data_IF_430105987155
#
_entry.id   IF_430105987155
#
_cell.length_a   1.000
_cell.length_b   1.000
_cell.length_c   1.000
_cell.angle_alpha   90.00
_cell.angle_beta   90.00
_cell.angle_gamma   90.00
#
_symmetry.space_group_name_H-M   'P 1'
#
loop_
_entity.id
_entity.type
_entity.pdbx_description
1 polymer ?
#
# COMPACT_ATOMS: atom_id res chain seq x y z
N UNK A 1 -24.23 -112.80 -22.55
CA UNK A 1 -25.54 -112.10 -21.52
C UNK A 1 -24.77 -110.70 -21.07
N UNK A 2 -25.63 -109.45 -21.73
CA UNK A 2 -25.16 -108.51 -21.08
C UNK A 2 -25.81 -108.41 -19.68
N UNK A 3 -24.85 -108.27 -18.41
CA UNK A 3 -25.84 -107.67 -17.21
C UNK A 3 -26.16 -106.71 -17.53
N UNK A 4 -28.02 -106.19 -16.99
CA UNK A 4 -28.28 -105.07 -17.28
C UNK A 4 -27.41 -104.54 -16.35
N UNK A 5 -27.62 -103.43 -15.73
CA UNK A 5 -26.73 -102.26 -14.69
C UNK A 5 -28.14 -102.39 -13.83
N UNK A 6 -27.85 -103.00 -12.05
CA UNK A 6 -28.94 -102.47 -11.07
C UNK A 6 -28.96 -101.31 -10.99
N UNK A 7 -30.23 -101.14 -10.56
CA UNK A 7 -31.41 -99.54 -11.04
C UNK A 7 -30.63 -98.41 -9.95
N UNK A 8 -30.20 -99.27 -8.32
CA UNK A 8 -29.63 -98.19 -7.49
C UNK A 8 -28.21 -98.06 -8.14
N UNK A 9 -27.01 -98.66 -8.47
CA UNK A 9 -26.04 -98.69 -9.07
C UNK A 9 -25.96 -96.98 -9.89
N UNK A 10 -27.75 -97.20 -10.63
CA UNK A 10 -26.84 -95.89 -11.95
C UNK A 10 -27.66 -94.37 -11.22
N UNK A 11 -28.77 -94.78 -10.22
CA UNK A 11 -29.35 -93.63 -9.43
C UNK A 11 -27.75 -93.12 -8.56
N UNK A 12 -27.01 -94.16 -7.53
CA UNK A 12 -26.05 -93.36 -7.15
C UNK A 12 -24.78 -92.72 -7.97
N UNK A 13 -24.35 -93.25 -9.27
CA UNK A 13 -23.30 -93.12 -10.06
C UNK A 13 -24.04 -91.35 -10.84
N UNK A 14 -25.49 -91.13 -11.00
CA UNK A 14 -26.02 -90.01 -11.14
C UNK A 14 -25.29 -88.99 -10.14
N UNK A 15 -25.87 -89.26 -9.06
CA UNK A 15 -26.20 -88.84 -7.63
C UNK A 15 -24.85 -88.10 -7.50
N UNK A 16 -23.53 -88.82 -7.57
CA UNK A 16 -22.41 -88.54 -7.67
C UNK A 16 -21.68 -87.78 -8.17
N UNK A 17 -22.28 -87.71 -9.79
CA UNK A 17 -21.95 -86.91 -10.92
C UNK A 17 -22.51 -85.72 -10.72
N UNK A 18 -23.57 -85.09 -10.21
CA UNK A 18 -24.23 -84.40 -9.33
C UNK A 18 -23.40 -83.26 -8.50
N UNK A 19 -23.09 -84.26 -7.66
CA UNK A 19 -22.26 -83.81 -6.64
C UNK A 19 -20.76 -83.11 -6.64
N UNK A 20 -20.10 -84.02 -8.05
CA UNK A 20 -18.92 -83.61 -8.35
C UNK A 20 -19.28 -82.33 -9.19
N UNK A 21 -20.07 -82.05 -10.25
CA UNK A 21 -20.28 -80.49 -10.98
C UNK A 21 -20.64 -79.85 -10.20
N UNK A 22 -21.72 -79.91 -8.96
CA UNK A 22 -22.21 -78.55 -8.04
C UNK A 22 -20.42 -78.28 -7.12
N UNK A 23 -20.01 -79.18 -6.44
CA UNK A 23 -18.62 -79.00 -6.17
C UNK A 23 -17.38 -78.22 -6.73
N UNK A 24 -17.28 -78.66 -7.79
CA UNK A 24 -16.82 -77.53 -8.84
C UNK A 24 -17.26 -76.72 -9.20
N UNK A 25 -18.29 -76.24 -9.39
CA UNK A 25 -18.81 -74.88 -9.65
C UNK A 25 -18.83 -74.23 -8.26
N UNK A 26 -19.26 -74.76 -7.31
CA UNK A 26 -18.56 -74.08 -6.20
C UNK A 26 -16.86 -73.68 -5.57
N UNK A 27 -15.98 -74.50 -6.48
CA UNK A 27 -14.88 -74.08 -6.45
C UNK A 27 -14.50 -73.20 -7.57
N UNK A 28 -14.74 -72.98 -8.54
CA UNK A 28 -14.83 -72.09 -9.67
C UNK A 28 -15.17 -70.78 -9.51
N UNK A 29 -16.08 -70.61 -8.67
CA UNK A 29 -16.71 -69.50 -8.09
C UNK A 29 -15.87 -68.69 -7.26
N UNK A 30 -15.32 -69.88 -6.05
CA UNK A 30 -14.34 -69.11 -5.01
C UNK A 30 -13.19 -68.92 -5.46
N UNK A 31 -12.61 -69.83 -6.79
CA UNK A 31 -11.21 -69.54 -7.50
C UNK A 31 -12.04 -67.70 -7.78
N UNK A 32 -13.07 -67.04 -8.72
CA UNK A 32 -13.23 -66.14 -9.12
C UNK A 32 -12.98 -64.61 -8.36
N UNK A 33 -13.79 -64.79 -6.84
CA UNK A 33 -13.46 -64.29 -5.97
C UNK A 33 -12.33 -64.30 -5.31
N UNK A 34 -11.66 -65.26 -4.83
CA UNK A 34 -10.08 -65.31 -4.83
C UNK A 34 -9.68 -64.34 -5.80
N UNK A 35 -9.25 -64.45 -6.84
CA UNK A 35 -8.99 -63.47 -7.66
C UNK A 35 -9.03 -62.50 -8.03
N UNK A 36 -10.21 -61.98 -7.90
CA UNK A 36 -10.67 -60.37 -7.52
C UNK A 36 -10.56 -60.04 -6.52
N UNK A 37 -10.49 -60.76 -5.09
CA UNK A 37 -10.28 -60.01 -3.71
C UNK A 37 -8.44 -59.59 -4.01
N UNK A 38 -7.69 -60.54 -4.87
CA UNK A 38 -6.26 -60.44 -4.88
C UNK A 38 -6.00 -59.31 -5.86
N UNK A 39 -6.66 -59.15 -7.07
CA UNK A 39 -6.65 -57.88 -7.61
C UNK A 39 -6.74 -56.37 -6.50
N UNK A 40 -7.80 -56.47 -5.94
CA UNK A 40 -8.38 -55.56 -5.57
C UNK A 40 -7.23 -55.10 -4.12
N UNK A 41 -6.87 -55.81 -3.71
CA UNK A 41 -5.82 -55.63 -2.54
C UNK A 41 -4.32 -55.35 -3.66
N UNK A 42 -3.69 -55.56 -4.69
CA UNK A 42 -3.13 -55.37 -5.42
C UNK A 42 -3.29 -53.84 -5.92
N UNK A 43 -4.22 -53.60 -6.30
CA UNK A 43 -4.45 -52.10 -6.32
C UNK A 43 -4.01 -50.60 -5.48
N UNK A 44 -5.17 -51.68 -3.96
CA UNK A 44 -4.43 -50.43 -3.34
C UNK A 44 -3.74 -50.70 -2.38
N UNK A 45 -2.61 -51.67 -2.61
CA UNK A 45 -1.04 -51.82 -1.78
C UNK A 45 -0.27 -50.63 -3.24
N UNK A 46 -0.39 -50.71 -4.15
CA UNK A 46 0.14 -49.60 -5.23
C UNK A 46 -0.52 -48.49 -5.07
N UNK A 47 -1.49 -48.11 -4.60
CA UNK A 47 -2.52 -46.98 -4.01
C UNK A 47 -1.53 -45.89 -2.87
N UNK A 48 -0.98 -47.09 -2.02
CA UNK A 48 -1.01 -46.96 -0.46
C UNK A 48 0.76 -46.22 -0.94
N UNK A 49 1.51 -47.28 -1.90
CA UNK A 49 2.79 -47.06 -2.52
C UNK A 49 2.79 -45.80 -3.08
N UNK A 50 2.49 -45.42 -3.52
CA UNK A 50 2.12 -43.54 -4.07
C UNK A 50 1.55 -42.53 -3.01
N UNK A 51 1.09 -42.66 -2.23
CA UNK A 51 0.42 -41.63 -1.20
C UNK A 51 1.81 -42.03 -0.33
N UNK A 52 2.17 -42.75 0.07
CA UNK A 52 3.86 -42.65 1.00
C UNK A 52 4.58 -42.07 0.49
N UNK A 53 5.03 -42.28 -1.01
CA UNK A 53 6.26 -41.22 -2.02
C UNK A 53 5.44 -40.08 -1.55
N UNK A 54 4.41 -39.35 -2.28
CA UNK A 54 3.91 -38.07 -1.83
C UNK A 54 4.02 -37.89 -0.59
N UNK A 55 3.48 -38.06 0.71
CA UNK A 55 3.87 -37.43 2.15
C UNK A 55 5.30 -37.37 2.46
N UNK A 56 6.40 -38.27 1.82
CA UNK A 56 7.70 -38.01 1.65
C UNK A 56 7.68 -37.11 1.13
N UNK A 57 7.76 -36.57 -0.06
CA UNK A 57 7.66 -35.67 -0.90
C UNK A 57 7.36 -33.96 -0.13
N UNK A 58 6.26 -34.69 0.46
CA UNK A 58 5.47 -33.21 0.89
C UNK A 58 6.32 -32.55 2.14
N UNK A 59 6.79 -33.89 2.73
CA UNK A 59 7.58 -33.32 4.22
C UNK A 59 8.93 -32.97 3.20
N UNK A 60 9.68 -33.07 3.08
CA UNK A 60 10.91 -32.90 2.19
C UNK A 60 10.90 -31.32 2.22
N UNK A 61 9.27 -30.85 1.37
CA UNK A 61 9.21 -29.33 0.81
C UNK A 61 8.83 -28.76 2.18
N UNK A 62 7.80 -29.36 2.97
CA UNK A 62 7.61 -28.53 4.25
C UNK A 62 9.09 -27.85 5.35
N UNK A 63 10.10 -28.80 5.10
CA UNK A 63 11.24 -28.88 6.04
C UNK A 63 12.19 -27.89 5.26
N UNK A 64 12.04 -27.84 3.62
CA UNK A 64 12.40 -26.71 3.13
C UNK A 64 12.00 -25.31 3.36
N UNK A 65 10.53 -25.25 3.68
CA UNK A 65 10.10 -24.16 3.74
C UNK A 65 10.20 -23.49 5.04
N UNK A 66 10.23 -24.31 6.48
CA UNK A 66 10.50 -23.87 7.57
C UNK A 66 11.98 -23.74 7.44
N UNK A 67 13.09 -24.36 7.28
CA UNK A 67 14.27 -24.24 7.03
C UNK A 67 14.64 -22.02 6.61
N UNK A 68 14.13 -21.86 5.45
CA UNK A 68 13.85 -20.93 5.09
C UNK A 68 13.35 -19.28 6.14
N UNK A 69 11.95 -20.22 6.05
CA UNK A 69 11.44 -19.00 7.27
C UNK A 69 12.31 -19.23 8.70
N UNK A 70 13.30 -20.21 9.27
CA UNK A 70 14.31 -19.98 10.40
C UNK A 70 15.10 -19.04 10.22
N UNK A 71 16.00 -19.38 8.62
CA UNK A 71 16.96 -17.95 8.34
C UNK A 71 16.41 -16.75 7.91
N UNK A 72 14.90 -16.36 8.14
CA UNK A 72 14.37 -15.36 7.40
C UNK A 72 14.22 -14.82 9.09
N UNK A 73 13.44 -15.39 10.03
CA UNK A 73 13.59 -15.10 11.74
C UNK A 73 14.41 -14.74 12.12
N UNK A 74 15.95 -15.55 12.20
CA UNK A 74 16.81 -14.98 12.44
C UNK A 74 17.62 -13.49 11.76
N UNK A 75 17.32 -13.48 10.54
CA UNK A 75 17.45 -11.87 10.21
C UNK A 75 16.94 -10.68 10.46
N UNK A 76 15.42 -11.07 11.11
CA UNK A 76 14.64 -10.14 11.51
C UNK A 76 15.55 -9.37 13.08
N UNK A 77 15.78 -10.64 13.75
CA UNK A 77 16.22 -10.24 14.63
C UNK A 77 17.73 -9.71 14.99
N UNK A 78 18.31 -9.87 13.65
CA UNK A 78 19.58 -9.36 13.91
C UNK A 78 19.92 -7.86 13.39
N UNK A 79 18.42 -7.60 12.36
CA UNK A 79 17.86 -6.30 12.05
C UNK A 79 17.57 -5.20 12.98
N UNK A 80 16.65 -6.02 13.91
CA UNK A 80 15.73 -5.14 15.01
C UNK A 80 17.07 -4.78 16.12
N UNK A 81 18.06 -5.64 16.56
CA UNK A 81 19.35 -5.87 17.18
C UNK A 81 20.03 -4.40 16.41
N UNK A 82 20.53 -4.07 15.55
CA UNK A 82 21.44 -2.53 14.51
C UNK A 82 20.03 -2.12 14.61
N UNK A 83 18.53 -2.08 14.76
CA UNK A 83 17.85 -1.06 14.74
C UNK A 83 17.44 -0.31 16.08
N UNK A 84 17.65 -1.19 17.13
CA UNK A 84 17.67 -0.56 18.59
C UNK A 84 19.08 0.20 18.77
N UNK A 85 20.39 -0.55 18.17
CA UNK A 85 21.71 0.21 19.12
C UNK A 85 21.83 1.50 18.18
N UNK A 86 21.08 1.61 17.14
CA UNK A 86 21.52 2.68 16.15
C UNK A 86 20.60 4.30 17.07
N UNK A 87 19.06 3.35 17.15
CA UNK A 87 18.39 4.48 18.33
C UNK A 87 18.73 4.70 19.12
N UNK A 88 19.52 3.89 20.19
CA UNK A 88 20.33 4.51 21.39
C UNK A 88 21.48 5.39 21.20
N UNK A 89 22.24 4.80 19.98
CA UNK A 89 23.47 6.01 19.91
C UNK A 89 22.73 7.48 19.68
N UNK A 90 21.40 7.49 18.85
CA UNK A 90 20.78 8.99 18.35
C UNK A 90 20.26 9.81 20.13
N UNK A 91 19.51 8.53 20.49
CA UNK A 91 19.25 9.14 22.04
C UNK A 91 20.34 9.71 22.56
N UNK A 92 21.70 9.09 22.72
CA UNK A 92 22.79 9.63 23.46
C UNK A 92 23.42 11.17 22.52
N UNK A 93 23.39 11.02 21.20
CA UNK A 93 23.52 12.14 20.63
C UNK A 93 22.88 13.39 20.99
N UNK A 94 21.95 13.21 21.64
CA UNK A 94 20.28 14.09 21.59
C UNK A 94 20.50 14.51 22.65
N UNK A 95 20.65 13.67 23.88
CA UNK A 95 21.48 14.48 24.95
C UNK A 95 22.78 14.97 25.59
N UNK A 96 23.43 14.85 24.38
CA UNK A 96 25.03 15.83 24.66
C UNK A 96 24.78 17.15 23.19
N UNK A 97 23.74 16.68 22.58
CA UNK A 97 23.05 18.04 21.79
C UNK A 97 22.21 18.80 22.65
N UNK A 98 21.15 18.59 23.83
CA UNK A 98 20.53 19.34 24.41
C UNK A 98 20.88 20.91 24.78
N UNK A 99 20.45 21.75 24.02
CA UNK A 99 21.02 23.14 24.82
C UNK A 99 21.27 23.21 26.24
N UNK A 100 22.03 24.03 26.10
CA UNK A 100 22.56 24.76 27.72
C UNK A 100 20.91 25.33 27.80
N UNK A 101 20.64 24.75 29.09
CA UNK A 101 19.37 25.12 30.00
C UNK A 101 19.15 27.12 29.76
N UNK A 102 17.56 27.00 30.20
CA UNK A 102 16.86 28.34 29.92
C UNK A 102 17.06 29.86 30.04
N UNK A 103 18.86 30.04 30.57
CA UNK A 103 18.98 31.34 30.21
C UNK A 103 19.69 31.96 29.59
N UNK A 104 20.61 30.56 28.85
CA UNK A 104 21.29 31.31 27.33
C UNK A 104 20.27 31.48 26.00
N UNK A 105 19.22 30.74 26.18
CA UNK A 105 18.45 31.51 24.47
C UNK A 105 17.47 32.64 25.10
N UNK A 106 17.38 32.91 26.57
CA UNK A 106 16.79 34.33 26.60
C UNK A 106 17.95 35.67 25.90
N UNK A 107 18.91 35.44 26.34
CA UNK A 107 19.96 36.25 25.91
C UNK A 107 20.25 36.16 24.50
N UNK A 108 20.27 34.74 23.97
CA UNK A 108 20.58 35.17 22.41
C UNK A 108 19.02 35.64 21.85
N UNK A 109 18.01 35.62 21.78
CA UNK A 109 16.57 35.79 21.65
C UNK A 109 16.46 37.31 22.17
N UNK A 110 16.92 37.87 23.18
CA UNK A 110 16.92 39.49 23.38
C UNK A 110 17.89 40.36 22.18
N UNK A 111 19.49 39.07 22.19
CA UNK A 111 20.43 39.91 20.95
C UNK A 111 19.75 39.68 19.53
N UNK A 112 19.04 38.74 19.19
CA UNK A 112 18.07 39.10 17.67
C UNK A 112 17.27 39.98 17.67
N UNK A 113 16.55 40.21 18.87
CA UNK A 113 15.50 41.29 19.18
C UNK A 113 16.00 42.69 18.82
N UNK A 114 17.01 43.19 19.25
CA UNK A 114 18.19 43.83 19.18
C UNK A 114 18.41 44.28 18.11
N UNK A 115 18.81 43.00 17.13
CA UNK A 115 19.61 43.39 15.73
C UNK A 115 18.46 43.70 15.13
N UNK A 116 17.28 42.51 14.95
CA UNK A 116 15.73 43.30 14.16
C UNK A 116 15.49 44.20 14.55
N UNK A 117 15.27 44.53 15.92
CA UNK A 117 14.94 46.34 15.59
C UNK A 117 15.81 47.47 15.02
N UNK A 118 17.32 47.05 14.93
CA UNK A 118 18.70 48.59 15.02
C UNK A 118 18.27 47.76 12.93
N UNK A 119 17.80 46.90 12.23
CA UNK A 119 17.72 46.29 11.05
C UNK A 119 16.43 47.30 10.24
N UNK A 120 15.10 47.42 11.72
CA UNK A 120 13.85 47.85 10.69
C UNK A 120 14.46 49.12 11.00
N UNK A 121 15.07 49.47 11.73
CA UNK A 121 14.95 51.44 11.95
C UNK A 121 15.98 51.48 10.87
N UNK A 122 17.11 50.67 10.47
CA UNK A 122 17.79 51.76 9.44
C UNK A 122 17.05 51.16 7.94
N UNK A 123 16.52 50.14 7.54
CA UNK A 123 15.26 50.41 6.82
C UNK A 123 14.19 51.43 6.75
N UNK A 124 14.09 51.93 7.72
CA UNK A 124 13.17 52.67 8.33
C UNK A 124 13.52 54.27 7.61
N UNK A 125 14.74 54.21 8.04
CA UNK A 125 15.27 55.42 7.63
C UNK A 125 15.66 55.62 6.56
N UNK A 126 16.38 54.11 5.70
CA UNK A 126 17.00 54.45 4.77
C UNK A 126 15.31 54.23 3.21
N UNK A 127 14.39 53.85 3.71
CA UNK A 127 12.68 54.20 3.60
C UNK A 127 12.38 55.12 3.29
N UNK A 128 12.21 55.99 4.32
CA UNK A 128 12.29 57.70 4.47
C UNK A 128 13.11 58.59 3.48
N UNK A 129 14.36 57.90 3.83
CA UNK A 129 15.55 58.50 2.78
C UNK A 129 14.85 58.48 0.93
N UNK A 130 14.43 57.31 0.64
CA UNK A 130 14.20 57.32 -0.32
C UNK A 130 12.79 57.58 -0.77
N UNK A 131 12.00 57.96 0.13
CA UNK A 131 10.45 58.38 -0.05
C UNK A 131 10.64 60.34 -0.06
N UNK A 132 11.66 60.81 1.12
CA UNK A 132 11.76 62.06 0.58
C UNK A 132 12.47 62.42 -0.60
N UNK A 133 13.70 61.70 -1.17
CA UNK A 133 14.48 61.45 -2.64
C UNK A 133 13.15 61.44 -3.87
N UNK A 134 12.08 60.41 -3.60
CA UNK A 134 10.91 60.41 -4.55
C UNK A 134 9.90 61.58 -4.73
N UNK A 135 9.92 61.86 -3.41
CA UNK A 135 8.80 63.11 -3.56
C UNK A 135 9.67 64.45 -4.17
N UNK A 136 11.10 64.83 -3.89
CA UNK A 136 11.70 65.48 -4.73
C UNK A 136 11.68 65.13 -6.11
N UNK A 137 11.66 63.93 -6.55
CA UNK A 137 11.70 63.54 -8.17
C UNK A 137 10.39 63.56 -8.56
N UNK A 138 9.18 63.41 -7.53
CA UNK A 138 7.73 63.68 -8.14
C UNK A 138 7.32 64.89 -8.05
N UNK A 139 7.68 66.17 -7.57
CA UNK A 139 7.47 67.36 -8.31
C UNK A 139 8.19 67.85 -9.32
N UNK A 140 8.95 67.07 -9.90
CA UNK A 140 9.39 67.62 -11.73
C UNK A 140 8.75 66.82 -12.48
N UNK A 141 8.10 65.55 -11.91
CA UNK A 141 7.44 65.00 -13.47
C UNK A 141 5.91 64.49 -12.81
N UNK A 142 4.80 65.40 -13.52
CA UNK A 142 3.54 64.01 -12.80
C UNK A 142 3.01 63.85 -14.68
N UNK A 143 2.41 62.13 -14.85
CA UNK A 143 2.33 61.42 -15.54
C UNK A 143 1.85 60.44 -15.48
N UNK A 144 0.58 59.68 -15.48
CA UNK A 144 -0.35 58.70 -15.68
C UNK A 144 0.49 57.27 -16.08
N UNK A 145 -0.11 56.02 -15.47
CA UNK A 145 -0.95 55.07 -15.78
C UNK A 145 -0.67 54.34 -17.40
N UNK A 146 -0.92 52.86 -17.60
CA UNK A 146 -2.65 52.19 -17.37
C UNK A 146 -1.82 50.95 -17.16
N UNK A 147 -3.13 50.42 -16.77
CA UNK A 147 -3.01 48.05 -16.77
C UNK A 147 -2.06 47.47 -17.63
N UNK A 148 -1.51 46.60 -17.60
CA UNK A 148 -1.27 45.11 -17.92
C UNK A 148 -0.24 44.29 -17.40
N UNK A 149 -0.35 43.75 -16.17
CA UNK A 149 0.35 43.08 -15.42
C UNK A 149 -0.08 41.81 -15.49
N UNK A 150 0.63 40.49 -14.42
CA UNK A 150 0.94 39.30 -14.23
C UNK A 150 -0.27 39.70 -12.67
N UNK A 151 -0.31 40.25 -12.22
CA UNK A 151 -1.35 40.72 -10.71
C UNK A 151 -2.63 40.09 -11.11
N UNK A 152 -3.26 39.94 -12.23
CA UNK A 152 -4.52 40.32 -12.66
C UNK A 152 -5.05 38.76 -12.81
N UNK A 153 -4.09 37.61 -13.12
CA UNK A 153 -4.64 35.87 -13.13
C UNK A 153 -4.33 35.49 -11.65
N UNK A 154 -3.40 36.27 -10.83
CA UNK A 154 -3.70 35.45 -9.19
C UNK A 154 -4.63 36.11 -8.70
N UNK A 155 -4.69 37.48 -8.94
CA UNK A 155 -5.99 37.55 -8.45
C UNK A 155 -7.25 37.27 -8.92
N UNK A 156 -7.51 37.07 -10.09
CA UNK A 156 -8.63 36.12 -10.44
C UNK A 156 -8.71 35.27 -9.94
N UNK A 157 -7.31 33.83 -10.09
CA UNK A 157 -7.13 32.56 -8.93
C UNK A 157 -7.52 32.66 -7.62
N UNK A 158 -6.88 33.89 -6.85
CA UNK A 158 -7.76 33.90 -5.05
C UNK A 158 -9.25 34.16 -5.35
N UNK A 159 -9.76 34.96 -6.27
CA UNK A 159 -11.22 34.95 -5.99
C UNK A 159 -11.88 33.78 -5.96
N UNK A 160 -11.44 32.70 -6.68
CA UNK A 160 -12.29 31.23 -6.53
C UNK A 160 -11.96 30.49 -5.11
N UNK A 161 -11.38 31.46 -4.58
CA UNK A 161 -10.95 30.92 -2.90
C UNK A 161 -10.47 29.40 -2.85
N UNK A 162 -9.09 29.32 -3.39
CA UNK A 162 -8.58 27.78 -3.66
C UNK A 162 -8.47 27.02 -2.23
N UNK A 163 -8.84 25.93 -1.71
CA UNK A 163 -8.51 24.89 -0.34
C UNK A 163 -6.73 25.04 0.08
N UNK A 164 -6.76 25.20 0.90
CA UNK A 164 -5.48 24.80 1.38
C UNK A 164 -5.29 23.29 1.49
N UNK A 165 -4.64 22.89 1.32
CA UNK A 165 -3.98 20.75 1.83
C UNK A 165 -3.22 20.67 2.72
N UNK A 166 -2.99 19.84 3.62
CA UNK A 166 -2.03 19.77 4.10
C UNK A 166 -1.59 18.44 4.76
N UNK A 167 -2.45 17.44 5.33
CA UNK A 167 -2.35 16.07 5.15
C UNK A 167 -3.74 15.52 4.33
N UNK A 168 -3.59 14.05 4.38
CA UNK A 168 -5.27 12.99 4.13
C UNK A 168 -5.55 12.60 5.21
N UNK A 169 -6.34 12.79 5.74
CA UNK A 169 -7.10 11.94 7.25
C UNK A 169 -8.34 11.55 6.72
N UNK A 170 -9.18 11.64 5.64
CA UNK A 170 -10.03 10.41 4.62
C UNK A 170 -9.69 10.35 3.16
N UNK A 171 -9.62 9.02 3.23
CA UNK A 171 -9.38 8.57 1.70
C UNK A 171 -9.16 9.53 0.39
N UNK A 172 -10.25 10.08 0.62
CA UNK A 172 -10.35 10.92 -0.77
C UNK A 172 -10.50 12.51 -0.71
N UNK A 173 -9.60 12.93 0.54
CA UNK A 173 -9.42 14.17 0.81
C UNK A 173 -8.35 14.64 -0.05
N UNK A 174 -7.61 13.83 -0.94
CA UNK A 174 -6.53 14.42 -1.41
C UNK A 174 -6.47 14.74 -2.78
N UNK A 175 -7.63 13.55 -3.36
CA UNK A 175 -8.54 13.34 -4.71
C UNK A 175 -9.11 14.95 -5.06
N UNK A 176 -10.38 14.62 -3.76
CA UNK A 176 -11.30 15.88 -3.91
C UNK A 176 -10.50 17.52 -3.71
N UNK A 177 -9.22 17.67 -3.06
CA UNK A 177 -8.51 18.66 -3.17
C UNK A 177 -8.03 18.74 -4.52
N UNK A 178 -7.63 18.00 -5.29
CA UNK A 178 -6.98 17.42 -6.48
C UNK A 178 -7.58 18.12 -7.68
N UNK A 179 -9.54 17.71 -7.27
CA UNK A 179 -10.17 17.86 -8.53
C UNK A 179 -10.78 19.50 -8.26
N UNK A 180 -10.99 20.13 -7.00
CA UNK A 180 -11.44 21.27 -6.85
C UNK A 180 -10.52 22.30 -7.23
N UNK A 181 -8.84 22.20 -6.92
CA UNK A 181 -7.64 22.35 -7.12
C UNK A 181 -8.23 22.95 -9.04
N UNK A 182 -8.07 21.69 -9.40
CA UNK A 182 -7.79 21.34 -11.02
C UNK A 182 -9.21 22.86 -11.31
N UNK A 183 -10.62 22.59 -11.14
CA UNK A 183 -11.56 23.27 -11.49
C UNK A 183 -11.24 24.96 -11.43
N UNK A 184 -10.49 25.19 -10.03
CA UNK A 184 -10.14 26.35 -9.74
C UNK A 184 -8.91 27.21 -10.57
N UNK A 185 -7.94 26.32 -10.79
CA UNK A 185 -7.24 26.79 -11.81
C UNK A 185 -7.35 26.92 -13.30
N UNK A 186 -8.61 26.10 -13.85
CA UNK A 186 -9.31 26.32 -15.15
C UNK A 186 -10.08 27.63 -15.03
N UNK A 187 -11.24 28.03 -14.20
CA UNK A 187 -11.46 29.03 -13.87
C UNK A 187 -10.72 30.70 -14.15
N UNK A 188 -9.57 30.33 -13.40
CA UNK A 188 -8.98 31.29 -13.54
C UNK A 188 -7.71 31.46 -14.47
N UNK A 189 -8.47 30.76 -15.68
CA UNK A 189 -7.50 30.61 -17.04
C UNK A 189 -6.10 30.54 -16.85
N UNK A 190 -5.71 29.84 -15.94
CA UNK A 190 -3.94 29.33 -15.71
C UNK A 190 -3.55 28.14 -16.64
N UNK A 191 -2.55 28.77 -17.36
CA UNK A 191 -2.01 27.70 -18.17
C UNK A 191 -1.13 26.80 -17.78
N UNK A 192 -1.08 25.44 -18.76
CA UNK A 192 -0.83 24.16 -18.05
C UNK A 192 0.74 24.08 -17.55
N UNK A 193 1.71 25.12 -17.88
CA UNK A 193 3.04 25.24 -17.24
C UNK A 193 2.91 26.10 -15.86
N UNK A 194 2.07 26.87 -15.53
CA UNK A 194 1.88 27.56 -14.59
C UNK A 194 0.71 26.82 -13.41
N UNK A 195 0.32 26.01 -13.92
CA UNK A 195 -0.64 25.10 -13.07
C UNK A 195 -0.23 24.60 -11.55
N UNK A 196 1.48 23.99 -12.00
CA UNK A 196 2.22 23.52 -10.82
C UNK A 196 1.96 24.48 -9.95
N UNK A 197 2.96 25.67 -10.53
CA UNK A 197 3.31 26.69 -9.10
C UNK A 197 2.08 27.30 -8.46
N UNK A 198 0.97 27.67 -9.56
CA UNK A 198 -0.36 28.43 -8.29
C UNK A 198 -0.71 26.82 -7.54
N UNK A 199 -0.47 25.52 -7.58
CA UNK A 199 -1.15 24.58 -6.73
C UNK A 199 -0.59 24.24 -5.43
N UNK A 200 0.80 24.35 -5.92
CA UNK A 200 1.48 24.33 -4.58
C UNK A 200 1.98 24.86 -3.51
N UNK A 201 1.29 26.35 -4.23
CA UNK A 201 1.77 27.89 -2.73
C UNK A 201 -0.15 27.54 -2.07
N UNK A 202 -0.54 26.24 -2.42
CA UNK A 202 -1.62 26.20 -1.46
C UNK A 202 -1.57 24.82 -0.74
N UNK A 203 -0.27 24.34 -1.01
CA UNK A 203 0.11 23.19 0.27
C UNK A 203 0.98 23.69 1.43
N UNK A 204 0.23 23.35 2.48
CA UNK A 204 1.04 23.61 3.69
C UNK A 204 1.17 22.48 4.54
N UNK A 205 1.84 22.42 6.07
CA UNK A 205 2.52 21.29 6.83
C UNK A 205 3.06 20.27 6.68
N UNK A 206 2.47 19.01 6.25
CA UNK A 206 3.26 17.89 5.63
C UNK A 206 3.29 17.94 4.12
N UNK A 207 2.46 17.71 3.47
CA UNK A 207 2.07 18.36 2.01
C UNK A 207 3.12 19.31 1.46
N UNK A 208 3.43 20.31 2.32
CA UNK A 208 4.88 21.12 1.57
C UNK A 208 6.09 20.89 1.59
N UNK A 209 6.45 20.39 2.90
CA UNK A 209 7.48 18.99 3.10
C UNK A 209 7.77 17.93 2.22
N UNK A 210 6.51 17.64 1.54
CA UNK A 210 6.50 16.44 0.60
C UNK A 210 6.96 17.14 -0.74
N UNK A 211 6.13 17.93 -1.31
CA UNK A 211 6.76 19.19 -2.50
C UNK A 211 8.13 19.26 -2.17
N UNK A 212 8.56 19.91 -1.10
CA UNK A 212 9.99 20.36 -1.60
C UNK A 212 10.77 18.88 -1.86
N UNK A 213 10.70 17.80 -1.19
CA UNK A 213 11.64 16.63 -1.85
C UNK A 213 11.45 16.47 -2.79
N UNK A 214 9.94 16.47 -4.08
CA UNK A 214 9.44 15.61 -4.78
C UNK A 214 10.12 16.56 -5.85
N UNK A 215 10.31 17.99 -5.24
CA UNK A 215 10.84 19.03 -6.49
C UNK A 215 12.28 18.67 -6.27
N UNK A 216 13.04 18.38 -5.85
CA UNK A 216 14.44 18.33 -5.55
C UNK A 216 14.74 17.08 -6.23
N UNK A 217 13.89 15.80 -6.25
CA UNK A 217 14.37 14.46 -6.69
C UNK A 217 14.02 14.76 -8.00
N UNK A 218 13.04 15.92 -8.84
CA UNK A 218 13.08 15.71 -10.41
C UNK A 218 13.93 16.96 -10.92
N UNK A 219 15.15 17.06 -10.52
CA UNK A 219 16.48 17.82 -10.62
C UNK A 219 15.99 18.78 -11.25
N UNK A 220 15.27 19.87 -10.78
CA UNK A 220 15.03 21.00 -11.49
C UNK A 220 13.94 21.10 -12.85
N UNK A 221 13.61 20.06 -13.15
CA UNK A 221 12.89 19.92 -14.46
C UNK A 221 11.65 20.51 -14.10
N UNK A 222 10.80 20.64 -14.94
CA UNK A 222 9.51 21.04 -14.78
C UNK A 222 8.80 20.38 -15.01
N UNK A 223 8.02 20.33 -13.43
CA UNK A 223 7.04 18.60 -13.44
C UNK A 223 5.61 19.46 -14.11
N UNK A 224 5.14 18.65 -15.22
CA UNK A 224 3.89 18.49 -15.98
C UNK A 224 2.65 18.74 -14.68
N UNK A 225 1.59 19.04 -14.64
CA UNK A 225 0.67 18.95 -14.13
C UNK A 225 -0.30 17.36 -13.37
N UNK A 226 0.18 16.88 -15.00
CA UNK A 226 -0.35 15.44 -14.95
C UNK A 226 0.60 14.48 -13.89
N UNK A 227 2.04 14.62 -14.09
CA UNK A 227 3.12 14.38 -13.28
C UNK A 227 3.04 14.42 -11.69
N UNK A 228 2.21 15.98 -11.29
CA UNK A 228 1.94 15.95 -9.69
C UNK A 228 0.80 15.69 -10.23
N UNK A 229 -0.04 15.39 -10.09
CA UNK A 229 -1.65 14.63 -9.92
C UNK A 229 -1.04 13.17 -9.36
N UNK A 230 0.30 12.72 -10.15
CA UNK A 230 0.15 10.77 -10.31
C UNK A 230 1.03 10.86 -8.70
N UNK A 231 2.39 11.68 -8.65
CA UNK A 231 3.07 11.83 -7.71
C UNK A 231 2.16 12.30 -6.42
N UNK A 232 1.81 13.12 -6.76
CA UNK A 232 0.41 13.74 -5.57
C UNK A 232 0.08 12.55 -4.52
N UNK A 233 -1.32 11.83 -5.72
CA UNK A 233 -1.91 10.92 -5.35
C UNK A 233 -1.03 9.77 -4.71
N UNK A 234 -0.43 9.50 -5.05
CA UNK A 234 1.14 8.40 -4.78
C UNK A 234 1.08 8.22 -3.41
N UNK A 235 1.56 9.59 -2.97
CA UNK A 235 2.07 10.12 -1.92
C UNK A 235 1.21 10.39 -0.82
N UNK A 236 0.24 10.85 -0.88
CA UNK A 236 -0.74 11.28 0.14
C UNK A 236 -2.26 10.24 0.07
N UNK A 237 -2.22 9.28 -0.63
CA UNK A 237 -3.25 7.85 -0.59
C UNK A 237 -2.20 6.91 -0.25
N UNK A 238 -1.73 6.55 0.76
CA UNK A 238 -1.32 5.31 1.60
C UNK A 238 -2.03 4.26 0.84
N UNK A 239 -1.50 3.25 0.49
CA UNK A 239 -2.10 2.10 0.15
C UNK A 239 -2.95 0.85 0.97
N UNK A 240 -2.45 1.71 2.71
CA UNK A 240 -3.24 0.83 3.82
C UNK A 240 -4.60 1.73 3.90
N UNK A 241 -5.01 3.10 3.50
CA UNK A 241 -5.83 3.27 4.01
C UNK A 241 -7.11 2.90 2.78
N UNK A 242 -6.16 2.88 1.43
CA UNK A 242 -7.82 2.17 0.43
C UNK A 242 -7.62 0.45 1.26
N UNK A 243 -7.01 -0.01 1.44
CA UNK A 243 -6.94 -1.37 1.69
C UNK A 243 -8.03 -1.08 2.83
N UNK A 244 -7.94 -0.27 4.35
CA UNK A 244 -8.91 -0.21 5.30
C UNK A 244 -10.29 -0.06 4.64
N UNK A 245 -10.82 1.07 3.80
CA UNK A 245 -11.43 1.26 2.88
C UNK A 245 -12.81 0.30 2.27
N UNK A 246 -11.82 -0.37 1.75
CA UNK A 246 -12.25 -1.52 1.05
C UNK A 246 -12.54 -2.37 1.96
N UNK A 247 -11.75 -3.32 3.24
CA UNK A 247 -12.54 -3.62 3.99
C UNK A 247 -13.72 -3.10 4.84
N UNK A 248 -13.83 -2.26 5.25
CA UNK A 248 -14.95 -1.37 5.49
C UNK A 248 -16.19 -1.56 4.86
N UNK A 249 -15.96 -1.40 3.65
CA UNK A 249 -16.94 -1.49 2.11
C UNK A 249 -17.93 -2.86 2.67
N UNK A 250 -16.54 -3.86 2.27
CA UNK A 250 -16.77 -5.20 2.69
C UNK A 250 -17.42 -5.79 4.18
N UNK A 251 -17.86 -5.34 4.61
CA UNK A 251 -18.56 -5.02 6.16
C UNK A 251 -19.40 -4.66 6.35
N UNK A 252 -19.58 -3.58 5.27
CA UNK A 252 -20.96 -2.59 5.02
C UNK A 252 -22.22 -3.76 5.08
N UNK A 253 -23.10 -3.68 6.31
CA UNK A 253 -24.35 -3.99 5.94
C UNK A 253 -25.74 -3.52 6.25
N UNK A 254 -26.89 -3.42 5.19
CA UNK A 254 -27.78 -2.59 5.23
C UNK A 254 -28.57 -2.57 6.59
N UNK A 255 -28.57 -3.49 7.29
CA UNK A 255 -28.94 -3.53 8.65
C UNK A 255 -30.26 -2.82 8.55
N UNK A 256 -30.62 -1.97 9.47
CA UNK A 256 -31.88 -0.91 9.11
C UNK A 256 -31.74 0.17 8.51
N UNK A 257 -30.85 0.41 7.40
CA UNK A 257 -30.60 1.57 7.00
C UNK A 257 -31.79 1.32 5.41
N UNK A 258 -32.08 2.80 4.73
CA UNK A 258 -32.64 2.57 4.02
C UNK A 258 -31.81 1.98 2.45
N UNK A 259 -32.23 1.56 1.30
CA UNK A 259 -32.13 1.24 0.26
C UNK A 259 -30.41 2.67 -0.18
N UNK A 260 -31.22 3.70 -0.09
CA UNK A 260 -30.43 5.19 -0.67
C UNK A 260 -29.47 5.29 0.33
N UNK A 261 -29.70 5.10 1.76
CA UNK A 261 -28.39 5.26 3.00
C UNK A 261 -27.26 3.78 2.96
N UNK A 262 -27.73 2.81 2.32
CA UNK A 262 -26.86 2.16 2.75
C UNK A 262 -26.09 1.62 1.40
#
# INVERSE_FOLDING_TARGET
MALSPHPELKYHVEHLDFMVHETRKELDNSRVYANQTHLHISQQTDAIKMLAKDHKSLHQQRAKKDATIARLRAKIVSLEATVKAQEDRLRDRRKKMAPPTRNSNQDAMLQLLQTLRADREAERAERQANIAALQQIAHNNQGHGNHDHPGSKLKNFQNTNPPMFSKTEEPLDADDWLQTMENNLEVAGVEANEKVLFATHYLSGPARAWWTSARAINAGQMMTWEDFKLKFRKYHVPPGLIKKMRDEFRELKQGRMSVVEY
#
